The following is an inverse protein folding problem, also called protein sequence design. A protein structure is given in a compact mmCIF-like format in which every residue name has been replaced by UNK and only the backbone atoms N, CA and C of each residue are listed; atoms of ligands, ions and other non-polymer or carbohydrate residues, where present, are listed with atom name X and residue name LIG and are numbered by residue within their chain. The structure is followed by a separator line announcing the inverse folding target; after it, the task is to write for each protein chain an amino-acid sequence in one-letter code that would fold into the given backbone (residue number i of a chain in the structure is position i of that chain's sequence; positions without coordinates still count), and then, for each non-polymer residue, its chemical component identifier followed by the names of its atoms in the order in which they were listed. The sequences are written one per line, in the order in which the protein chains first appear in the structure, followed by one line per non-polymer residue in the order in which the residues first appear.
data_IF_381941033166
#
_entry.id   IF_381941033166
#
_cell.length_a   1.000
_cell.length_b   1.000
_cell.length_c   1.000
_cell.angle_alpha   90.00
_cell.angle_beta   90.00
_cell.angle_gamma   90.00
#
_symmetry.space_group_name_H-M   'P 1'
#
loop_
_entity.id
_entity.type
_entity.pdbx_description
1 polymer ?
#
# COMPACT_ATOMS: atom_id res chain seq x y z
N UNK A 1 -9.13 -13.16 -5.25
CA UNK A 1 -8.95 -13.06 -4.17
C UNK A 1 -7.57 -13.04 -3.12
N UNK A 2 -7.37 -12.07 -2.39
CA UNK A 2 -5.85 -12.06 -1.83
C UNK A 2 -5.64 -13.24 -0.54
N UNK A 3 -4.34 -13.45 -1.01
CA UNK A 3 -3.69 -14.27 0.57
C UNK A 3 -3.60 -13.82 1.49
N UNK A 4 -3.33 -14.31 2.53
CA UNK A 4 -2.58 -14.07 3.53
C UNK A 4 -1.40 -13.07 3.28
N UNK A 5 -0.66 -13.52 2.80
CA UNK A 5 0.82 -12.83 2.70
C UNK A 5 0.14 -11.63 2.24
N UNK A 6 -0.46 -11.63 0.54
CA UNK A 6 -0.44 -10.09 0.19
C UNK A 6 -1.38 -9.46 0.99
N UNK A 7 -2.46 -9.95 1.58
CA UNK A 7 -3.18 -8.67 2.85
C UNK A 7 -1.81 -8.09 3.57
N UNK A 8 -1.05 -8.83 4.35
CA UNK A 8 0.05 -8.36 5.03
C UNK A 8 0.78 -7.35 4.41
N UNK A 9 1.13 -7.67 3.36
CA UNK A 9 1.98 -6.43 2.30
C UNK A 9 1.60 -5.30 2.09
N UNK A 10 -0.33 -5.55 1.72
CA UNK A 10 -0.68 -4.23 1.78
C UNK A 10 -0.92 -3.56 3.10
N UNK A 11 -0.53 -4.09 4.14
CA UNK A 11 -1.11 -3.83 5.78
C UNK A 11 0.43 -3.23 6.00
N UNK A 12 1.35 -3.61 5.58
CA UNK A 12 2.75 -3.32 5.85
C UNK A 12 3.14 -1.65 5.00
N UNK A 13 2.60 -1.99 3.20
CA UNK A 13 2.91 -0.54 3.08
C UNK A 13 2.05 0.62 3.51
N UNK A 14 0.75 0.31 3.55
CA UNK A 14 -0.21 1.40 4.40
C UNK A 14 0.55 1.68 5.76
N UNK A 15 1.22 1.01 6.88
CA UNK A 15 1.91 1.44 7.79
C UNK A 15 3.07 2.25 7.44
N UNK A 16 3.64 2.33 6.38
CA UNK A 16 5.11 3.25 6.14
C UNK A 16 6.35 2.08 6.39
N UNK A 17 6.02 0.77 5.96
CA UNK A 17 7.37 -0.11 6.88
C UNK A 17 7.98 0.24 5.42
N UNK A 18 9.42 0.19 5.22
CA UNK A 18 10.12 0.04 4.53
C UNK A 18 10.22 -1.11 3.34
N UNK A 19 10.09 -0.83 1.97
CA UNK A 19 10.17 -1.63 1.13
C UNK A 19 10.61 -2.76 0.64
N UNK A 20 12.33 -2.54 1.76
CA UNK A 20 13.07 -3.54 1.10
C UNK A 20 12.11 -4.97 1.34
N UNK A 21 11.58 -5.06 2.51
CA UNK A 21 11.67 -6.11 2.96
C UNK A 21 10.41 -6.45 2.87
N UNK A 22 9.36 -6.27 1.29
CA UNK A 22 8.15 -7.13 0.52
C UNK A 22 8.32 -7.96 -0.54
N UNK A 23 7.37 -8.81 -0.75
CA UNK A 23 8.14 -9.99 -1.41
C UNK A 23 7.11 -9.27 -3.25
N UNK A 24 8.49 -9.73 -4.26
CA UNK A 24 7.87 -9.30 -5.23
C UNK A 24 6.60 -9.47 -5.76
N UNK A 25 6.55 -11.13 -5.82
CA UNK A 25 4.91 -11.49 -6.48
C UNK A 25 3.85 -11.07 -5.63
N UNK A 26 3.69 -10.68 -4.29
CA UNK A 26 3.02 -9.99 -3.40
C UNK A 26 2.40 -8.42 -4.03
N UNK A 27 3.80 -7.97 -4.18
CA UNK A 27 3.63 -6.45 -4.94
C UNK A 27 2.84 -6.22 -6.46
N UNK A 28 3.58 -7.92 -7.39
CA UNK A 28 2.82 -7.47 -8.65
C UNK A 28 1.47 -8.06 -8.64
N UNK A 29 0.81 -8.72 -7.76
CA UNK A 29 -0.53 -9.02 -7.45
C UNK A 29 -1.19 -7.78 -6.35
N UNK A 30 -0.82 -6.88 -5.96
CA UNK A 30 -1.49 -5.78 -4.93
C UNK A 30 -1.32 -4.24 -6.54
N UNK A 31 -0.21 -4.57 -7.24
CA UNK A 31 -0.25 -3.49 -8.58
C UNK A 31 -1.61 -3.97 -9.48
N UNK A 32 -1.61 -5.34 -9.82
CA UNK A 32 -2.56 -5.30 -10.91
C UNK A 32 -4.02 -6.02 -9.90
N UNK A 33 -4.32 -5.56 -8.77
CA UNK A 33 -5.88 -5.18 -8.51
C UNK A 33 -5.66 -3.76 -7.71
N UNK A 34 -4.30 -2.61 -8.45
CA UNK A 34 -5.05 -1.51 -8.43
C UNK A 34 -5.09 -1.19 -6.95
N UNK A 35 -4.78 -1.87 -6.00
CA UNK A 35 -4.13 -1.67 -3.90
C UNK A 35 -3.40 -1.08 -3.91
N UNK A 36 -2.40 -1.22 -4.26
CA UNK A 36 -1.06 -0.27 -4.32
C UNK A 36 -0.73 0.19 -5.80
N UNK A 37 0.28 1.66 -5.33
CA UNK A 37 0.81 2.10 -6.78
C UNK A 37 2.14 2.64 -6.24
N UNK A 38 3.32 2.55 -7.43
CA UNK A 38 4.55 2.71 -6.99
C UNK A 38 4.56 4.57 -7.44
N UNK A 39 5.00 5.25 -6.57
CA UNK A 39 5.56 6.52 -6.98
C UNK A 39 6.75 6.64 -7.27
N UNK A 40 6.93 7.34 -8.26
CA UNK A 40 8.43 7.81 -8.88
C UNK A 40 8.89 8.78 -8.37
N UNK A 41 10.02 8.38 -7.08
CA UNK A 41 10.90 9.39 -6.34
C UNK A 41 12.46 10.21 -6.96
N UNK A 42 12.32 9.47 -8.35
CA UNK A 42 13.70 9.37 -8.91
C UNK A 42 13.99 8.14 -9.70
N UNK A 43 14.87 8.63 -10.72
CA UNK A 43 15.26 8.12 -11.89
C UNK A 43 15.37 6.34 -11.84
N UNK A 44 15.64 5.69 -10.53
CA UNK A 44 15.95 4.84 -10.50
C UNK A 44 15.00 4.21 -8.72
N UNK A 45 14.31 5.49 -8.21
CA UNK A 45 13.63 5.14 -6.61
C UNK A 45 12.40 4.88 -7.00
N UNK A 46 11.52 3.97 -6.57
CA UNK A 46 9.86 3.68 -6.65
C UNK A 46 9.94 3.38 -5.08
N UNK A 47 8.41 4.32 -4.78
CA UNK A 47 8.32 3.75 -3.36
C UNK A 47 6.60 3.19 -3.38
N UNK A 48 6.52 2.01 -3.40
CA UNK A 48 5.07 1.79 -3.17
C UNK A 48 4.03 2.74 -2.38
N UNK A 49 3.40 3.13 -2.26
CA UNK A 49 1.86 3.76 -2.05
C UNK A 49 0.79 3.41 -2.07
N UNK A 50 -0.06 2.80 -0.94
CA UNK A 50 -1.44 2.12 -0.73
C UNK A 50 -2.60 3.32 -1.76
N UNK A 51 -3.56 2.85 -2.65
CA UNK A 51 -4.01 3.37 -3.42
C UNK A 51 -5.92 3.59 -2.55
N UNK A 52 -6.27 4.78 -3.19
CA UNK A 52 -8.04 5.18 -2.09
C UNK A 52 -8.64 3.51 -2.63
N UNK A 53 -8.54 2.81 -3.54
CA UNK A 53 -9.26 1.30 -3.34
C UNK A 53 -8.82 0.35 -2.13
N UNK A 54 -7.24 0.28 -2.44
CA UNK A 54 -6.30 -0.14 -1.22
C UNK A 54 -7.00 0.08 0.29
N UNK A 55 -7.10 1.15 0.53
CA UNK A 55 -7.68 1.70 2.00
C UNK A 55 -8.95 1.70 1.93
N UNK A 56 -10.08 1.87 1.14
CA UNK A 56 -11.10 1.19 0.77
C UNK A 56 -11.30 -0.40 1.43
N UNK A 57 -10.49 -0.97 1.05
CA UNK A 57 -9.98 -2.71 1.32
C UNK A 57 -9.78 -2.80 2.28
N UNK A 58 -8.33 -1.87 2.99
CA UNK A 58 -7.91 -2.20 4.25
C UNK A 58 -9.52 -2.01 5.58
N UNK A 59 -10.27 -0.75 5.36
CA UNK A 59 -11.26 -0.48 6.01
C UNK A 59 -12.59 -1.21 6.22
N UNK A 60 -12.37 -2.17 4.98
CA UNK A 60 -13.68 -3.26 5.01
C UNK A 60 -13.24 -4.31 6.23
N UNK A 61 -11.94 -4.72 5.93
CA UNK A 61 -11.07 -5.63 7.05
C UNK A 61 -11.10 -5.23 8.47
N UNK A 62 -11.65 -3.88 8.66
CA UNK A 62 -11.50 -3.32 9.87
C UNK A 62 -9.69 -2.83 10.64
N UNK A 63 -8.76 -2.78 9.54
CA UNK A 63 -7.63 -2.53 10.17
C UNK A 63 -7.29 -0.79 9.32
N UNK A 64 -7.51 -0.23 9.39
CA UNK A 64 -7.36 1.17 9.58
C UNK A 64 -8.52 2.33 9.90
N UNK A 65 -8.18 3.05 11.19
CA UNK A 65 -8.82 3.76 11.61
C UNK A 65 -8.56 5.01 11.01
N UNK A 66 -9.55 5.77 10.32
CA UNK A 66 -9.39 7.01 9.37
C UNK A 66 -8.33 8.17 9.55
N UNK A 67 -7.89 8.00 10.77
CA UNK A 67 -6.77 9.02 10.84
C UNK A 67 -5.67 9.28 9.97
N UNK A 68 -4.88 8.19 9.60
CA UNK A 68 -3.66 8.28 9.00
C UNK A 68 -3.66 8.77 7.31
N UNK A 69 -4.34 8.59 7.03
CA UNK A 69 -5.24 8.78 5.42
C UNK A 69 -4.94 10.53 4.82
N UNK A 70 -5.25 11.09 6.19
CA UNK A 70 -5.44 12.70 5.88
C UNK A 70 -3.75 13.30 6.47
N UNK A 71 -3.04 13.40 7.24
CA UNK A 71 -1.51 13.53 7.61
C UNK A 71 -0.94 13.17 6.32
N UNK A 72 -0.71 12.40 5.34
CA UNK A 72 0.00 12.82 3.94
C UNK A 72 -0.26 13.61 2.71
N UNK A 73 -1.98 13.71 2.90
CA UNK A 73 -2.35 14.41 1.57
C UNK A 73 -2.05 16.12 1.78
N UNK A 74 -1.78 16.30 3.13
CA UNK A 74 -1.42 17.89 3.63
C UNK A 74 0.03 18.39 3.28
N UNK A 75 0.70 17.16 2.44
CA UNK A 75 2.26 18.36 2.54
C UNK A 75 1.99 17.75 0.32
N UNK A 76 1.39 18.17 -0.34
CA UNK A 76 1.74 18.51 -1.59
C UNK A 76 1.24 19.94 -1.85
#
# INVERSE_FOLDING_TARGET
MLSHHEFATLVLVGGSSDPTELDRADMDTLLAHQLVTLERLGPNHSRPQVTIQGYAFLKAFGRVRARECRARQASL
#
